data_IF_026868842659
#
_entry.id   IF_026868842659
#
_cell.length_a   1.000
_cell.length_b   1.000
_cell.length_c   1.000
_cell.angle_alpha   90.00
_cell.angle_beta   90.00
_cell.angle_gamma   90.00
#
_symmetry.space_group_name_H-M   'P 1'
#
loop_
_entity.id
_entity.type
_entity.pdbx_description
1 polymer ?
#
# COMPACT_ATOMS: atom_id res chain seq x y z
N UNK A 1 -24.88 -8.69 4.61
CA UNK A 1 -24.46 -9.21 2.98
C UNK A 1 -23.61 -7.87 1.83
N UNK A 2 -24.25 -6.62 2.74
CA UNK A 2 -23.93 -5.59 1.39
C UNK A 2 -22.33 -5.17 2.22
N UNK A 3 -22.22 -5.34 3.60
CA UNK A 3 -20.75 -4.45 4.06
C UNK A 3 -19.68 -5.60 3.37
N UNK A 4 -20.13 -7.00 3.68
CA UNK A 4 -18.99 -7.93 2.96
C UNK A 4 -18.21 -7.82 1.78
N UNK A 5 -19.56 -7.37 0.98
CA UNK A 5 -19.01 -7.15 -0.65
C UNK A 5 -18.52 -5.69 -0.82
N UNK A 6 -18.66 -5.06 0.18
CA UNK A 6 -17.92 -3.43 -0.06
C UNK A 6 -16.66 -3.64 0.05
N UNK A 7 -15.99 -4.50 1.57
CA UNK A 7 -14.57 -4.40 2.04
C UNK A 7 -14.19 -6.05 0.94
N UNK A 8 -14.55 -6.75 0.08
CA UNK A 8 -14.23 -7.45 -0.41
C UNK A 8 -13.51 -6.48 -1.91
N UNK A 9 -14.19 -5.23 -2.63
CA UNK A 9 -14.34 -5.01 -3.78
C UNK A 9 -13.38 -3.28 -3.35
N UNK A 10 -12.98 -2.97 -2.67
CA UNK A 10 -11.79 -1.75 -2.29
C UNK A 10 -11.20 -1.62 -1.86
N UNK A 11 -10.00 -1.37 -1.99
CA UNK A 11 -8.64 -0.69 -0.73
C UNK A 11 -8.40 0.56 -0.41
N UNK A 12 -8.41 0.77 0.56
CA UNK A 12 -7.90 1.64 1.52
C UNK A 12 -6.92 1.80 2.05
N UNK A 13 -6.03 2.83 1.55
CA UNK A 13 -4.68 2.75 1.98
C UNK A 13 -4.89 3.96 3.06
N UNK A 14 -4.44 4.03 4.38
CA UNK A 14 -4.32 4.79 5.39
C UNK A 14 -3.25 5.83 5.86
N UNK A 15 -2.05 5.41 4.59
CA UNK A 15 -0.94 6.21 4.63
C UNK A 15 -0.99 6.73 2.79
N UNK A 16 0.48 7.97 2.79
CA UNK A 16 0.47 8.36 2.02
C UNK A 16 2.05 7.61 1.05
N UNK A 17 1.23 6.23 0.16
CA UNK A 17 2.28 5.85 -0.39
C UNK A 17 2.10 5.94 -2.04
N UNK A 18 3.27 7.26 -2.47
CA UNK A 18 3.48 7.66 -3.34
C UNK A 18 4.96 7.03 -4.23
N UNK A 19 5.46 6.24 -3.63
CA UNK A 19 6.56 5.15 -5.02
C UNK A 19 5.74 3.63 -5.46
N UNK A 20 5.49 4.06 -6.23
CA UNK A 20 4.86 2.53 -6.77
C UNK A 20 4.95 1.91 -8.36
N UNK A 21 6.06 3.26 -8.85
CA UNK A 21 6.34 2.87 -10.47
C UNK A 21 7.26 1.42 -10.28
N UNK A 22 6.56 0.62 -11.18
CA UNK A 22 7.75 -0.65 -11.48
C UNK A 22 8.90 -0.53 -12.04
N UNK A 23 9.70 0.76 -12.29
CA UNK A 23 11.05 1.20 -12.54
C UNK A 23 11.83 0.99 -11.31
N UNK A 24 11.04 1.79 -10.16
CA UNK A 24 11.78 1.76 -9.40
C UNK A 24 11.73 -0.07 -8.74
N UNK A 25 13.18 0.29 -7.32
CA UNK A 25 13.69 -1.22 -6.96
C UNK A 25 12.21 -1.67 -6.46
N UNK A 26 12.35 -2.88 -6.29
CA UNK A 26 11.33 -3.79 -5.54
C UNK A 26 11.51 -4.15 -4.71
N UNK A 27 10.99 -5.01 -2.86
CA UNK A 27 11.23 -5.51 -1.85
C UNK A 27 10.78 -6.67 -2.01
N UNK A 28 10.93 -7.39 -1.53
CA UNK A 28 10.39 -9.23 -1.35
C UNK A 28 9.12 -9.03 -0.66
N UNK A 29 8.16 -9.75 -0.80
CA UNK A 29 6.80 -9.23 0.28
C UNK A 29 6.61 -9.78 1.31
N UNK A 30 7.73 -10.70 1.75
CA UNK A 30 7.99 -11.84 2.49
C UNK A 30 7.60 -11.14 3.97
N UNK A 31 7.69 -9.80 3.97
CA UNK A 31 7.31 -8.98 5.98
C UNK A 31 5.42 -9.17 5.84
N UNK A 32 4.28 -9.23 4.55
CA UNK A 32 3.22 -9.46 4.43
C UNK A 32 2.74 -10.62 4.76
N UNK A 33 4.09 -11.85 4.29
CA UNK A 33 3.45 -13.33 4.27
C UNK A 33 4.06 -13.41 5.73
N UNK A 34 4.34 -13.16 6.42
CA UNK A 34 4.96 -13.42 7.67
C UNK A 34 3.45 -12.69 8.86
N UNK A 35 3.44 -11.50 8.12
CA UNK A 35 1.50 -10.83 8.91
C UNK A 35 0.56 -12.19 8.71
N UNK A 36 0.61 -13.28 7.53
CA UNK A 36 -0.65 -13.96 7.16
C UNK A 36 -0.34 -14.78 8.07
N UNK A 37 1.24 -15.62 8.77
CA UNK A 37 1.52 -16.64 9.07
C UNK A 37 0.73 -16.11 10.43
N UNK A 38 1.28 -15.21 10.91
CA UNK A 38 0.76 -14.42 12.33
C UNK A 38 -0.74 -14.15 12.50
N UNK A 39 -1.60 -14.01 11.42
CA UNK A 39 -3.05 -13.93 11.81
C UNK A 39 -3.72 -14.92 11.59
N UNK A 40 -3.29 -16.74 11.11
CA UNK A 40 -3.95 -17.50 11.07
C UNK A 40 -4.31 -17.68 9.68
N UNK A 41 -3.41 -17.01 8.72
CA UNK A 41 -4.29 -17.20 7.29
C UNK A 41 -3.34 -17.50 6.02
N UNK A 42 -2.70 -18.64 6.84
CA UNK A 42 -0.65 -18.62 6.11
C UNK A 42 -1.58 -19.96 5.17
N UNK A 43 -2.67 -20.54 5.21
CA UNK A 43 -3.52 -21.53 3.92
C UNK A 43 -4.19 -20.70 2.63
N UNK A 44 -4.33 -19.65 3.20
CA UNK A 44 -4.44 -18.85 2.04
C UNK A 44 -3.13 -18.09 0.77
N UNK A 45 -1.85 -18.20 1.15
CA UNK A 45 -0.60 -17.86 0.63
C UNK A 45 -0.93 -18.49 -0.68
N UNK A 46 -0.80 -17.80 -1.60
CA UNK A 46 -0.35 -18.51 -3.26
C UNK A 46 1.37 -19.35 -2.92
N UNK A 47 0.64 -20.27 -3.34
CA UNK A 47 2.48 -21.11 -3.44
C UNK A 47 3.67 -20.34 -4.34
N UNK A 48 3.34 -19.67 -5.06
CA UNK A 48 4.38 -18.55 -5.76
C UNK A 48 4.98 -17.90 -5.28
N UNK A 49 3.98 -17.01 -3.88
CA UNK A 49 4.08 -15.62 -3.04
C UNK A 49 5.44 -15.55 -2.58
N UNK A 50 6.05 -16.88 -2.27
CA UNK A 50 7.82 -16.09 -1.99
C UNK A 50 8.55 -15.42 -3.04
N UNK A 51 8.31 -15.30 -4.24
CA UNK A 51 8.72 -14.88 -5.51
C UNK A 51 8.56 -13.53 -6.08
N UNK A 52 7.25 -13.24 -5.23
CA UNK A 52 6.62 -11.79 -5.61
C UNK A 52 7.48 -10.55 -4.99
N UNK A 53 7.28 -9.74 -5.74
CA UNK A 53 7.90 -8.36 -5.23
C UNK A 53 6.73 -7.37 -4.95
N UNK A 54 7.45 -6.28 -4.20
CA UNK A 54 6.36 -4.98 -4.00
C UNK A 54 7.01 -4.27 -4.21
N UNK A 55 6.06 -2.87 -4.28
CA UNK A 55 6.72 -1.61 -4.21
C UNK A 55 7.67 -1.26 -2.94
N UNK A 56 8.84 -0.76 -3.30
CA UNK A 56 9.94 -0.88 -1.85
C UNK A 56 9.02 -0.03 -0.71
N UNK A 57 8.51 1.19 -1.54
CA UNK A 57 7.81 1.83 0.00
C UNK A 57 6.39 1.47 1.15
N UNK A 58 6.59 0.37 0.04
CA UNK A 58 4.72 0.22 0.46
C UNK A 58 5.32 -1.53 1.42
N UNK A 59 6.32 -1.73 1.25
CA UNK A 59 6.96 -3.38 1.85
C UNK A 59 7.50 -2.47 3.00
N UNK A 60 8.86 -1.64 3.17
CA UNK A 60 9.23 -0.71 3.75
C UNK A 60 8.10 -0.83 5.42
N UNK A 61 7.09 0.48 4.50
CA UNK A 61 6.28 0.41 5.58
C UNK A 61 5.53 -0.87 5.85
N UNK A 62 5.09 -1.99 5.16
CA UNK A 62 4.59 -2.85 6.31
C UNK A 62 5.63 -3.74 7.06
N UNK A 63 6.85 -3.81 6.71
CA UNK A 63 7.55 -4.43 7.68
C UNK A 63 7.95 -3.53 8.68
N UNK A 64 8.41 -2.33 9.08
CA UNK A 64 8.52 -1.32 10.08
C UNK A 64 7.09 -1.28 10.89
N UNK A 65 6.20 -1.46 10.30
CA UNK A 65 4.43 -1.78 11.43
C UNK A 65 4.44 -3.36 11.54
N UNK A 66 5.19 -3.88 10.77
CA UNK A 66 5.02 -5.78 11.42
C UNK A 66 5.54 -6.37 12.39
N UNK A 67 7.04 -4.69 12.78
CA UNK A 67 7.96 -5.07 13.82
C UNK A 67 7.34 -4.51 15.19
N UNK A 68 6.41 -3.63 14.84
CA UNK A 68 5.97 -2.73 16.21
C UNK A 68 4.34 -3.51 16.35
N UNK A 69 3.51 -3.99 15.35
CA UNK A 69 2.15 -4.60 15.84
C UNK A 69 2.55 -6.06 16.07
N UNK A 70 3.73 -7.17 15.78
CA UNK A 70 3.73 -8.22 16.11
C UNK A 70 3.56 -7.99 18.15
N UNK A 71 4.30 -7.63 18.32
CA UNK A 71 4.50 -7.75 20.00
C UNK A 71 3.02 -7.81 20.63
N UNK A 72 2.63 -5.98 20.45
CA UNK A 72 1.01 -6.02 20.61
C UNK A 72 0.18 -6.81 20.37
N UNK A 73 0.23 -7.59 19.07
CA UNK A 73 -1.30 -8.44 19.16
C UNK A 73 -0.89 -9.74 19.45
N UNK A 74 0.17 -10.46 20.14
CA UNK A 74 0.82 -11.62 20.71
C UNK A 74 0.15 -11.42 22.31
N UNK A 75 0.54 -9.72 22.45
CA UNK A 75 0.19 -9.61 24.03
C UNK A 75 -0.92 -9.22 24.09
N UNK A 76 -2.21 -8.98 23.01
CA UNK A 76 -3.68 -9.18 23.40
C UNK A 76 -3.73 -7.54 23.61
N UNK A 77 -2.97 -6.71 23.22
CA UNK A 77 -2.83 -5.15 23.30
C UNK A 77 -3.32 -4.28 22.35
N UNK A 78 -4.67 -4.15 21.84
CA UNK A 78 -5.80 -3.72 20.94
C UNK A 78 -6.18 -2.63 20.55
N UNK A 79 -5.98 -1.81 22.00
CA UNK A 79 -5.88 -0.31 21.93
C UNK A 79 -4.61 0.23 21.51
N UNK A 80 -3.27 -0.50 21.99
CA UNK A 80 -2.06 0.03 21.37
C UNK A 80 -1.70 0.07 19.54
N UNK A 81 -2.27 -1.24 19.23
CA UNK A 81 -2.71 -1.48 17.56
C UNK A 81 -3.61 -0.32 17.22
N UNK A 82 -4.48 0.04 17.82
CA UNK A 82 -5.48 1.36 17.65
C UNK A 82 -4.35 2.53 17.31
N UNK A 83 -3.76 2.77 18.26
CA UNK A 83 -2.88 3.94 18.57
C UNK A 83 -1.54 3.51 17.64
N UNK A 84 -1.30 2.90 17.08
CA UNK A 84 0.02 2.42 16.18
C UNK A 84 -0.70 2.63 14.93
N UNK A 85 -1.84 1.94 14.18
CA UNK A 85 -1.86 2.43 13.19
C UNK A 85 -2.51 3.73 12.55
N UNK A 86 -3.47 4.26 13.73
CA UNK A 86 -3.17 6.19 13.53
C UNK A 86 -1.99 7.38 13.66
N UNK A 87 -0.68 6.53 13.76
CA UNK A 87 0.24 7.28 13.30
C UNK A 87 1.32 7.58 11.80
N UNK A 88 1.93 8.26 11.97
CA UNK A 88 3.13 7.53 10.60
C UNK A 88 3.86 6.55 11.30
N UNK A 89 4.43 6.10 9.62
CA UNK A 89 5.27 5.38 9.65
C UNK A 89 6.58 5.39 9.85
N UNK A 90 7.74 5.44 10.51
CA UNK A 90 9.01 5.68 10.85
C UNK A 90 9.51 4.03 10.09
N UNK A 91 10.43 4.89 9.09
CA UNK A 91 11.05 3.31 8.58
C UNK A 91 12.10 2.79 9.11
N UNK A 92 12.78 1.64 9.39
CA UNK A 92 13.65 1.29 9.59
C UNK A 92 15.21 1.93 8.49
N UNK A 93 16.40 1.72 9.59
CA UNK A 93 17.47 2.38 9.21
C UNK A 93 17.96 1.67 7.32
N UNK A 94 17.81 0.30 7.69
CA UNK A 94 17.72 -0.44 6.29
C UNK A 94 16.93 0.64 4.81
N UNK A 95 15.81 0.82 5.31
CA UNK A 95 15.20 1.43 4.78
C UNK A 95 14.38 2.85 4.58
N UNK A 96 16.14 3.24 4.55
CA UNK A 96 16.44 5.09 4.83
C UNK A 96 16.17 5.41 3.23
N UNK A 97 15.00 6.97 3.17
CA UNK A 97 15.40 7.23 1.89
C UNK A 97 13.96 6.87 1.37
N UNK A 98 13.04 6.06 1.92
CA UNK A 98 11.79 4.98 1.06
C UNK A 98 10.50 6.13 1.43
N UNK A 99 10.98 6.52 2.74
CA UNK A 99 9.56 7.35 3.25
C UNK A 99 9.34 8.64 1.81
N UNK A 100 8.32 9.13 2.47
CA UNK A 100 7.84 10.24 1.58
C UNK A 100 8.56 11.48 1.47
N UNK A 101 8.79 12.47 0.38
CA UNK A 101 9.69 13.09 -0.02
C UNK A 101 11.51 12.83 0.00
N UNK A 102 11.97 11.38 -0.10
CA UNK A 102 13.04 10.58 -0.14
C UNK A 102 13.04 10.46 1.53
N UNK A 103 12.24 11.13 2.66
CA UNK A 103 12.47 10.93 3.76
C UNK A 103 12.45 9.46 4.65
N UNK A 104 12.57 9.65 5.87
CA UNK A 104 12.72 7.92 6.34
C UNK A 104 10.82 7.43 6.85
N UNK A 105 9.98 8.77 7.11
CA UNK A 105 8.74 8.78 7.37
C UNK A 105 7.82 8.63 5.98
N UNK A 106 6.60 7.61 5.97
CA UNK A 106 5.62 7.02 5.12
C UNK A 106 4.04 7.89 6.33
N UNK A 107 3.70 9.13 5.65
CA UNK A 107 2.70 10.06 6.27
C UNK A 107 1.29 9.14 6.54
N UNK A 108 0.88 9.39 7.95
CA UNK A 108 -0.75 8.96 7.32
C UNK A 108 -1.58 10.35 6.92
N UNK A 109 -2.50 9.63 5.94
CA UNK A 109 -3.02 10.77 5.54
C UNK A 109 -3.70 11.44 6.32
N UNK A 110 -3.65 13.11 6.69
CA UNK A 110 -4.38 14.51 6.93
C UNK A 110 -4.23 15.49 6.74
N UNK A 111 -5.18 16.68 6.79
CA UNK A 111 -5.06 17.77 6.35
C UNK A 111 -3.64 18.60 5.93
N UNK A 112 -3.26 18.73 5.01
CA UNK A 112 -2.16 19.84 4.86
C UNK A 112 -0.63 18.61 4.72
N UNK A 113 -1.05 17.44 4.27
CA UNK A 113 -0.18 16.10 4.40
C UNK A 113 1.09 16.57 2.65
N UNK A 114 0.39 17.34 2.00
CA UNK A 114 0.69 17.13 0.47
C UNK A 114 2.11 17.82 0.84
N UNK A 115 2.46 19.02 1.38
CA UNK A 115 3.48 19.77 1.85
C UNK A 115 4.82 18.83 2.11
N UNK A 116 4.77 17.40 2.40
CA UNK A 116 5.63 16.77 3.06
C UNK A 116 5.71 15.69 1.87
N UNK A 117 5.22 15.93 0.74
CA UNK A 117 5.15 15.40 -0.47
C UNK A 117 6.01 15.48 -1.33
N UNK A 118 6.49 16.75 -1.17
CA UNK A 118 7.30 17.83 -2.27
C UNK A 118 8.52 18.62 -1.43
N UNK A 119 9.40 18.42 -2.48
CA UNK A 119 10.91 19.21 -2.36
C UNK A 119 10.93 20.34 -2.10
N UNK A 120 10.06 21.12 -3.20
CA UNK A 120 9.93 22.29 -2.84
C UNK A 120 7.95 22.92 -2.69
N UNK A 121 8.19 23.40 -1.09
CA UNK A 121 7.09 23.88 -0.37
C UNK A 121 6.83 24.87 -1.47
N UNK A 122 7.58 26.47 -1.91
CA UNK A 122 7.10 27.44 -2.64
C UNK A 122 6.58 27.12 -3.88
N UNK A 123 6.43 25.98 -4.17
CA UNK A 123 5.50 25.99 -5.98
C UNK A 123 4.42 25.23 -5.25
N UNK A 124 3.16 25.94 -5.81
CA UNK A 124 2.12 25.43 -5.62
C UNK A 124 2.05 24.65 -6.24
N UNK A 125 1.75 24.34 -7.84
CA UNK A 125 1.89 23.45 -8.71
C UNK A 125 2.68 21.78 -8.31
N UNK A 126 3.66 22.23 -7.40
CA UNK A 126 4.47 20.68 -7.15
C UNK A 126 2.94 20.03 -6.34
N UNK A 127 2.81 20.79 -5.40
CA UNK A 127 1.39 20.58 -4.58
C UNK A 127 0.30 19.63 -4.94
N UNK A 128 0.10 20.57 -5.97
CA UNK A 128 -1.28 20.03 -6.92
C UNK A 128 -0.87 18.64 -7.40
N UNK A 129 0.53 18.47 -8.04
CA UNK A 129 0.95 17.22 -8.49
C UNK A 129 0.94 16.02 -7.76
N UNK A 130 1.10 16.29 -6.99
CA UNK A 130 1.43 15.88 -5.68
C UNK A 130 0.13 15.13 -4.90
N UNK A 131 -0.89 15.61 -4.98
CA UNK A 131 -1.98 15.21 -4.42
C UNK A 131 -2.51 14.56 -5.60
N UNK A 132 -2.38 14.97 -7.09
CA UNK A 132 -2.87 14.13 -8.22
C UNK A 132 -2.66 12.50 -8.45
N UNK A 133 -1.25 12.63 -7.82
CA UNK A 133 -0.94 11.22 -8.08
C UNK A 133 -0.73 10.27 -6.99
N UNK A 134 -1.45 10.72 -5.94
CA UNK A 134 -1.25 10.37 -4.79
C UNK A 134 -2.69 9.46 -4.28
N UNK A 135 -2.18 8.13 -4.48
CA UNK A 135 -3.54 6.55 -4.61
C UNK A 135 -4.19 6.70 -3.12
N UNK A 136 -5.56 7.18 -2.72
CA UNK A 136 -6.47 6.81 -1.64
C UNK A 136 -7.11 5.66 -1.65
N UNK A 137 -8.10 5.08 -2.25
CA UNK A 137 -8.84 4.24 -2.78
C UNK A 137 -8.71 3.70 -3.96
N UNK A 138 -9.23 2.29 -3.95
CA UNK A 138 -8.91 1.57 -5.31
C UNK A 138 -9.54 0.23 -5.33
N UNK A 139 -9.97 -0.27 -6.39
CA UNK A 139 -10.64 -1.24 -6.43
C UNK A 139 -9.87 -2.31 -6.43
N UNK A 140 -9.65 -3.46 -6.41
CA UNK A 140 -8.91 -4.38 -5.99
C UNK A 140 -8.25 -4.93 -7.34
N UNK A 141 -6.74 -4.94 -7.52
CA UNK A 141 -6.08 -5.52 -8.20
C UNK A 141 -5.09 -6.75 -7.79
N UNK A 142 -5.25 -7.80 -8.45
CA UNK A 142 -4.35 -9.07 -8.51
C UNK A 142 -3.80 -9.99 -9.29
N UNK A 143 -3.20 -10.51 -9.28
CA UNK A 143 -2.76 -11.41 -10.24
C UNK A 143 -3.99 -12.30 -10.34
N UNK A 144 -4.54 -13.33 -9.36
CA UNK A 144 -5.39 -14.02 -9.34
C UNK A 144 -6.60 -13.41 -9.63
N UNK A 145 -7.07 -13.51 -11.13
CA UNK A 145 -8.61 -13.51 -11.89
C UNK A 145 -9.36 -13.53 -10.79
N UNK A 146 -9.59 -14.01 -9.52
CA UNK A 146 -10.85 -14.31 -9.60
C UNK A 146 -10.82 -13.00 -7.83
N UNK A 147 -9.94 -12.64 -7.69
CA UNK A 147 -9.48 -11.28 -6.68
C UNK A 147 -9.35 -10.01 -7.95
N UNK A 148 -9.65 -9.72 -8.44
CA UNK A 148 -9.45 -8.88 -9.78
C UNK A 148 -10.73 -8.29 -10.21
N UNK A 149 -10.93 -7.01 -9.59
CA UNK A 149 -12.65 -6.42 -10.23
C UNK A 149 -12.56 -6.45 -11.82
N UNK A 150 -11.68 -6.15 -12.33
CA UNK A 150 -11.97 -5.32 -13.70
C UNK A 150 -10.69 -6.26 -14.46
N UNK A 151 -10.99 -7.28 -14.62
CA UNK A 151 -11.01 -8.65 -15.75
C UNK A 151 -10.73 -8.07 -17.35
N UNK A 152 -10.00 -7.78 -17.79
CA UNK A 152 -8.72 -7.82 -17.63
C UNK A 152 -7.90 -6.62 -17.67
N UNK A 153 -8.55 -5.64 -17.32
CA UNK A 153 -8.13 -4.46 -17.28
C UNK A 153 -7.09 -3.36 -16.74
N UNK A 154 -7.80 -3.54 -15.29
CA UNK A 154 -7.39 -1.99 -14.61
C UNK A 154 -7.90 -2.07 -13.31
N UNK A 155 -8.01 -0.91 -12.83
CA UNK A 155 -8.82 -0.05 -11.62
C UNK A 155 -8.97 0.72 -11.38
N UNK A 156 -10.08 1.47 -10.58
CA UNK A 156 -10.55 2.82 -10.76
C UNK A 156 -9.81 3.29 -9.65
N UNK A 157 -9.26 4.24 -9.69
CA UNK A 157 -8.03 5.08 -8.49
C UNK A 157 -8.63 6.57 -8.31
N UNK A 158 -9.09 6.41 -6.64
CA UNK A 158 -9.40 8.01 -6.15
C UNK A 158 -7.93 7.96 -5.44
N UNK A 159 -7.82 9.40 -6.20
CA UNK A 159 -6.55 10.52 -5.84
C UNK A 159 -6.92 11.18 -4.72
N UNK A 160 -6.10 11.82 -4.13
CA UNK A 160 -5.92 12.83 -2.68
C UNK A 160 -7.15 14.30 -3.51
N UNK A 161 -6.16 14.14 -4.75
CA UNK A 161 -7.08 15.90 -4.97
C UNK A 161 -8.49 15.37 -5.00
N UNK A 162 -9.26 14.16 -5.33
CA UNK A 162 -10.20 13.68 -5.19
C UNK A 162 -11.56 13.57 -6.89
N UNK A 163 -10.13 13.52 -7.76
CA UNK A 163 -10.54 13.05 -9.01
C UNK A 163 -10.05 11.27 -8.80
N UNK A 164 -10.96 10.93 -9.78
CA UNK A 164 -11.03 8.97 -10.10
C UNK A 164 -10.65 9.08 -11.94
N UNK A 165 -9.60 7.65 -11.78
CA UNK A 165 -8.95 7.64 -13.01
C UNK A 165 -8.77 6.20 -12.75
N UNK A 166 -9.03 5.36 -14.43
CA UNK A 166 -9.05 4.31 -14.22
C UNK A 166 -7.68 3.83 -15.26
N UNK A 167 -7.27 3.59 -14.20
CA UNK A 167 -5.67 2.86 -14.79
C UNK A 167 -5.55 1.76 -15.16
N UNK A 168 -5.50 1.59 -16.19
CA UNK A 168 -4.79 0.54 -16.90
C UNK A 168 -3.66 -0.33 -16.36
N UNK A 169 -4.34 -1.95 -16.43
CA UNK A 169 -3.02 -2.68 -15.93
C UNK A 169 -2.12 -3.20 -16.80
N UNK A 170 -0.94 -2.74 -16.57
CA UNK A 170 0.61 -2.87 -17.17
C UNK A 170 1.84 -3.80 -16.57
N UNK A 171 1.93 -4.39 -16.94
CA UNK A 171 3.04 -5.59 -16.41
C UNK A 171 4.08 -4.78 -15.78
N UNK A 172 4.58 -3.72 -16.59
CA UNK A 172 5.98 -2.83 -16.34
C UNK A 172 5.37 -1.53 -16.61
N UNK A 173 5.42 -0.84 -15.61
CA UNK A 173 5.23 0.66 -16.18
C UNK A 173 5.12 1.58 -14.63
N UNK A 174 4.47 3.21 -14.63
CA UNK A 174 3.97 3.92 -14.21
C UNK A 174 2.72 3.93 -13.75
N UNK A 175 1.60 3.13 -14.14
CA UNK A 175 0.20 2.74 -13.53
C UNK A 175 0.46 2.18 -12.55
N UNK A 176 -0.55 2.62 -11.47
CA UNK A 176 -0.82 2.05 -10.28
C UNK A 176 -1.17 0.55 -10.46
N UNK A 177 -2.03 0.37 -11.62
CA UNK A 177 -2.17 -1.09 -11.47
C UNK A 177 -1.37 -2.01 -12.51
N UNK A 178 -0.26 -1.60 -11.81
CA UNK A 178 1.28 -2.98 -12.19
C UNK A 178 1.54 -3.92 -11.84
N UNK A 179 2.37 -4.91 -11.77
CA UNK A 179 2.48 -6.29 -11.71
C UNK A 179 2.95 -6.13 -10.13
N UNK A 180 3.64 -5.31 -9.77
CA UNK A 180 4.19 -5.25 -8.64
C UNK A 180 3.08 -5.10 -7.61
N UNK A 181 2.37 -4.34 -7.95
CA UNK A 181 1.12 -3.77 -6.97
C UNK A 181 0.22 -4.63 -7.12
N UNK A 182 0.12 -5.50 -8.28
CA UNK A 182 -1.06 -6.46 -8.25
C UNK A 182 -1.01 -8.19 -7.30
N UNK A 183 0.72 -8.17 -7.19
CA UNK A 183 1.40 -8.95 -6.52
C UNK A 183 1.08 -8.83 -4.79
N UNK A 184 1.43 -7.45 -4.72
CA UNK A 184 1.26 -7.69 -3.21
C UNK A 184 -0.11 -7.22 -2.57
N UNK A 185 -1.12 -6.50 -3.17
CA UNK A 185 -1.83 -6.28 -3.32
C UNK A 185 -3.14 -7.54 -3.09
N UNK A 186 -2.43 -8.32 -4.19
CA UNK A 186 -3.29 -9.68 -4.49
C UNK A 186 -3.42 -10.51 -3.06
N UNK A 187 -1.72 -10.70 -3.11
CA UNK A 187 -1.58 -11.19 -1.45
C UNK A 187 -2.34 -10.77 0.02
N UNK A 188 -2.28 -9.53 0.11
CA UNK A 188 -3.27 -8.80 1.03
C UNK A 188 -4.81 -9.03 0.81
N UNK A 189 -4.85 -9.38 -0.02
CA UNK A 189 -7.14 -9.30 -0.45
C UNK A 189 -6.71 -11.00 -0.15
N UNK A 190 -6.06 -11.91 -0.29
CA UNK A 190 -6.36 -13.16 -0.16
C UNK A 190 -6.47 -13.32 1.53
N UNK A 191 -6.10 -12.48 2.61
CA UNK A 191 -5.94 -12.67 3.94
C UNK A 191 -7.48 -12.38 4.39
N UNK A 192 -8.13 -11.47 3.56
CA UNK A 192 -9.47 -11.19 3.57
C UNK A 192 -10.72 -12.22 3.17
#
# INVERSE_FOLDING_TARGET
>A
KFASAVDSSYTYLGWCFDRYDYEEPGLSVQPILQIMQIVGEASKIPANASSFSGPSQLIAGVEALLTKLSPLYLENKINGIAQLVDKDIELEASHAGLGNGQGNTIYRFREGIERFLITDINNPAASAQAQSVLPVMFDHVAVALNLFNHVPGGSNVLYMDGHVEFQRYEEKGKSFANRRVAETLGVMAAAL
#
